data_IF_906689294753
#
_entry.id   IF_906689294753
#
_cell.length_a   1.000
_cell.length_b   1.000
_cell.length_c   1.000
_cell.angle_alpha   90.00
_cell.angle_beta   90.00
_cell.angle_gamma   90.00
#
_symmetry.space_group_name_H-M   'P 1'
#
loop_
_entity.id
_entity.type
_entity.pdbx_description
1 polymer ?
#
# COMPACT_ATOMS: atom_id res chain seq x y z
N UNK A 1 -65.44 47.64 27.43
CA UNK A 1 -65.84 46.55 28.25
C UNK A 1 -66.50 45.48 27.41
N UNK A 2 -66.13 44.37 27.55
CA UNK A 2 -65.76 43.31 28.16
C UNK A 2 -65.01 42.02 27.64
N UNK A 3 -63.98 41.31 28.37
CA UNK A 3 -62.92 40.41 27.92
C UNK A 3 -63.55 39.14 27.72
N UNK A 4 -63.26 37.79 26.73
CA UNK A 4 -63.36 36.43 27.35
C UNK A 4 -62.12 35.90 26.82
N UNK A 5 -61.68 35.24 27.51
CA UNK A 5 -60.88 34.33 27.45
C UNK A 5 -61.32 32.92 27.17
N UNK A 6 -60.66 31.74 26.60
CA UNK A 6 -61.31 30.37 26.19
C UNK A 6 -59.98 29.53 26.55
N UNK A 7 -60.16 29.06 27.54
CA UNK A 7 -59.53 27.84 27.98
C UNK A 7 -59.87 26.97 27.24
N UNK A 8 -59.21 25.88 26.41
CA UNK A 8 -59.96 24.36 26.01
C UNK A 8 -59.01 23.09 26.39
N UNK A 9 -58.66 22.48 27.52
CA UNK A 9 -58.85 21.18 27.85
C UNK A 9 -59.55 20.12 27.14
N UNK A 10 -58.40 19.22 26.62
CA UNK A 10 -59.43 18.13 25.86
C UNK A 10 -58.52 16.67 25.99
N UNK A 11 -59.09 16.27 27.36
CA UNK A 11 -58.71 14.72 27.20
C UNK A 11 -59.39 13.70 26.09
N UNK A 12 -58.89 12.63 25.84
CA UNK A 12 -59.09 11.40 25.30
C UNK A 12 -58.25 10.39 25.59
N UNK A 13 -58.39 9.25 26.53
CA UNK A 13 -59.31 8.04 26.40
C UNK A 13 -58.90 6.99 25.48
N UNK A 14 -58.11 5.97 25.94
CA UNK A 14 -57.90 4.61 25.50
C UNK A 14 -59.03 3.97 25.18
N UNK A 15 -58.46 2.92 24.11
CA UNK A 15 -58.66 1.70 23.40
C UNK A 15 -59.31 1.92 21.76
N UNK A 16 -59.12 0.84 21.01
CA UNK A 16 -59.40 -0.94 21.10
C UNK A 16 -58.48 -1.35 19.87
N UNK A 17 -57.90 -2.24 19.73
CA UNK A 17 -58.57 -3.44 18.18
C UNK A 17 -56.94 -3.73 17.49
N UNK A 18 -56.39 -4.71 17.85
CA UNK A 18 -55.55 -5.77 17.02
C UNK A 18 -56.58 -5.70 15.57
N UNK A 19 -55.43 -6.00 14.44
CA UNK A 19 -55.71 -6.34 13.49
C UNK A 19 -53.82 -6.78 13.18
N UNK A 20 -54.03 -8.39 12.65
CA UNK A 20 -53.43 -9.13 12.00
C UNK A 20 -52.54 -8.55 11.07
N UNK A 21 -51.10 -8.94 10.06
CA UNK A 21 -50.59 -9.36 9.31
C UNK A 21 -49.06 -9.25 9.30
N UNK A 22 -48.63 -10.40 10.16
CA UNK A 22 -46.98 -9.95 9.84
C UNK A 22 -46.47 -11.62 9.25
N UNK A 23 -45.92 -11.20 8.14
CA UNK A 23 -45.42 -12.03 7.16
C UNK A 23 -43.92 -12.72 7.63
N UNK A 24 -43.88 -13.94 7.69
CA UNK A 24 -42.56 -14.91 8.33
C UNK A 24 -40.99 -14.62 7.90
N UNK A 25 -40.46 -14.39 8.08
CA UNK A 25 -39.14 -15.02 7.80
C UNK A 25 -38.35 -15.58 8.79
N UNK A 26 -38.18 -17.12 8.71
CA UNK A 26 -38.12 -18.31 9.70
C UNK A 26 -36.44 -18.38 9.17
N UNK A 27 -36.18 -17.76 10.71
CA UNK A 27 -34.41 -17.98 10.60
C UNK A 27 -34.55 -20.10 11.53
N UNK A 28 -34.21 -20.76 10.45
CA UNK A 28 -34.28 -22.18 10.71
C UNK A 28 -32.47 -22.06 11.86
N UNK A 29 -32.49 -22.24 12.28
CA UNK A 29 -31.78 -22.95 14.11
C UNK A 29 -31.08 -24.39 13.80
N UNK A 30 -29.52 -23.72 13.44
CA UNK A 30 -28.49 -24.70 13.16
C UNK A 30 -27.84 -25.64 14.54
N UNK A 31 -28.21 -26.72 14.86
CA UNK A 31 -27.12 -27.28 16.01
C UNK A 31 -25.87 -26.81 16.05
N UNK A 32 -25.78 -26.96 17.88
CA UNK A 32 -24.17 -26.82 18.06
C UNK A 32 -23.52 -28.22 17.50
N UNK A 33 -22.49 -28.19 16.72
CA UNK A 33 -21.64 -28.94 16.74
C UNK A 33 -20.25 -28.88 17.57
N UNK A 34 -20.24 -30.11 17.98
CA UNK A 34 -18.66 -30.14 18.94
C UNK A 34 -17.35 -30.25 18.48
N UNK A 35 -16.63 -29.22 19.56
CA UNK A 35 -15.29 -28.90 19.03
C UNK A 35 -14.37 -30.80 19.43
N UNK A 36 -14.62 -31.64 19.01
CA UNK A 36 -13.16 -32.59 18.75
C UNK A 36 -12.85 -32.91 17.44
N UNK A 37 -11.91 -33.29 17.31
CA UNK A 37 -10.63 -33.70 16.45
C UNK A 37 -11.07 -33.34 14.82
N UNK A 38 -9.88 -32.54 14.44
CA UNK A 38 -9.59 -33.03 13.11
C UNK A 38 -7.69 -32.65 13.37
N UNK A 39 -7.83 -33.40 12.63
CA UNK A 39 -6.28 -34.25 12.67
C UNK A 39 -5.21 -33.59 12.50
N UNK A 40 -4.04 -33.88 13.41
CA UNK A 40 -2.55 -33.59 13.14
C UNK A 40 -1.80 -33.84 11.52
N UNK A 41 -1.40 -32.74 11.35
CA UNK A 41 -0.28 -32.84 10.27
C UNK A 41 0.94 -32.47 10.66
N UNK A 42 1.70 -33.19 10.65
CA UNK A 42 2.97 -32.02 11.60
C UNK A 42 4.01 -31.99 10.09
N UNK A 43 3.50 -31.29 10.11
CA UNK A 43 4.78 -29.71 9.50
C UNK A 43 5.57 -29.30 9.96
N UNK A 44 6.87 -29.71 10.46
CA UNK A 44 7.82 -29.42 11.09
C UNK A 44 8.03 -28.02 10.59
N UNK A 45 8.01 -26.66 11.23
CA UNK A 45 7.78 -25.44 10.78
C UNK A 45 10.01 -25.85 11.78
N UNK A 46 10.42 -24.77 11.07
CA UNK A 46 11.77 -24.43 11.77
C UNK A 46 11.56 -23.71 12.85
N UNK A 47 11.87 -23.93 14.23
CA UNK A 47 12.09 -22.59 14.88
C UNK A 47 11.86 -21.67 14.89
N UNK A 48 11.09 -20.59 15.21
CA UNK A 48 11.24 -19.22 15.11
C UNK A 48 12.74 -18.80 15.56
N UNK A 49 13.47 -19.14 16.42
CA UNK A 49 14.59 -19.48 17.60
C UNK A 49 15.53 -19.34 16.03
N UNK A 50 15.52 -20.15 15.40
CA UNK A 50 16.67 -21.07 13.87
C UNK A 50 16.80 -19.44 12.99
N UNK A 51 15.60 -18.74 12.83
CA UNK A 51 15.13 -18.20 11.87
C UNK A 51 15.58 -16.27 12.55
N UNK A 52 15.35 -16.05 13.88
CA UNK A 52 15.81 -15.11 15.11
C UNK A 52 17.47 -15.26 14.80
N UNK A 53 18.07 -16.56 15.29
CA UNK A 53 19.66 -16.87 14.87
C UNK A 53 19.99 -16.48 13.67
N UNK A 54 19.60 -16.60 12.91
CA UNK A 54 20.38 -16.35 11.52
C UNK A 54 20.45 -15.15 11.28
N UNK A 55 19.58 -14.24 11.58
CA UNK A 55 19.16 -12.68 11.62
C UNK A 55 19.69 -11.68 12.41
N UNK A 56 19.88 -12.64 13.72
CA UNK A 56 20.97 -11.80 14.71
C UNK A 56 22.46 -11.93 14.06
N UNK A 57 22.90 -13.39 13.64
CA UNK A 57 24.29 -13.24 12.75
C UNK A 57 24.36 -12.20 12.23
N UNK A 58 23.71 -11.23 11.40
CA UNK A 58 23.62 -10.53 10.38
C UNK A 58 23.29 -9.33 10.99
N UNK A 59 23.09 -8.62 12.39
CA UNK A 59 22.89 -7.88 13.43
C UNK A 59 24.40 -7.20 13.62
N UNK A 60 25.09 -7.86 13.80
CA UNK A 60 26.19 -8.41 14.73
C UNK A 60 27.40 -7.64 14.06
N UNK A 61 27.40 -7.60 12.64
CA UNK A 61 28.38 -6.15 11.88
C UNK A 61 28.12 -5.15 12.49
N UNK A 62 28.49 -4.89 13.12
CA UNK A 62 28.85 -3.23 14.44
C UNK A 62 28.41 -2.19 12.91
N UNK A 63 27.53 -1.57 13.28
CA UNK A 63 27.58 -0.17 12.76
C UNK A 63 28.70 0.74 14.09
N UNK A 64 29.74 1.22 13.63
CA UNK A 64 30.63 1.65 14.00
C UNK A 64 29.82 3.32 14.21
N UNK A 65 30.04 3.66 15.30
CA UNK A 65 29.69 5.07 15.28
C UNK A 65 30.75 5.95 14.80
N UNK A 66 30.49 6.55 13.56
CA UNK A 66 31.72 7.14 13.12
C UNK A 66 31.71 8.75 13.50
N UNK A 67 32.37 9.37 14.44
CA UNK A 67 31.90 10.60 14.97
C UNK A 67 32.15 11.32 13.48
N UNK A 68 31.29 12.06 13.03
CA UNK A 68 31.02 12.82 12.06
C UNK A 68 31.90 13.97 12.05
N UNK A 69 32.80 14.23 11.37
CA UNK A 69 34.09 14.88 10.44
C UNK A 69 33.18 15.94 10.02
N UNK A 70 33.17 17.12 9.98
CA UNK A 70 32.81 18.34 9.32
C UNK A 70 33.79 18.71 8.12
N UNK A 71 34.37 17.74 7.63
CA UNK A 71 35.27 18.34 6.46
C UNK A 71 35.63 17.56 5.56
N UNK A 72 34.73 16.71 4.64
CA UNK A 72 35.26 15.81 3.87
C UNK A 72 34.45 16.85 2.36
N UNK A 73 35.03 17.23 1.53
CA UNK A 73 35.30 17.53 0.11
C UNK A 73 34.05 16.82 -0.61
N UNK A 74 32.56 16.56 -0.54
CA UNK A 74 31.82 15.22 -1.18
C UNK A 74 32.99 14.64 -2.70
N UNK A 75 33.26 13.72 -2.50
CA UNK A 75 33.75 13.41 -4.49
C UNK A 75 32.66 13.44 -4.96
N UNK A 76 32.82 13.53 -6.13
CA UNK A 76 31.35 13.13 -7.12
C UNK A 76 30.82 12.14 -7.61
N UNK A 77 29.90 12.05 -7.11
CA UNK A 77 29.41 10.79 -6.71
C UNK A 77 28.78 9.91 -8.08
N UNK A 78 29.50 9.11 -8.55
CA UNK A 78 28.72 7.99 -9.87
C UNK A 78 27.49 7.49 -9.32
N UNK A 79 27.12 8.19 -10.48
CA UNK A 79 25.49 8.38 -10.98
C UNK A 79 25.29 6.69 -11.93
N UNK A 80 26.27 6.56 -12.58
CA UNK A 80 25.62 5.35 -13.48
C UNK A 80 26.03 3.74 -12.53
N UNK A 81 25.84 3.90 -11.22
CA UNK A 81 26.23 2.97 -10.85
C UNK A 81 25.04 2.07 -10.66
N UNK A 82 25.06 0.78 -11.02
CA UNK A 82 23.77 -0.34 -10.81
C UNK A 82 23.93 -0.35 -9.46
N UNK A 83 22.31 0.00 -8.87
CA UNK A 83 22.47 -0.34 -7.67
C UNK A 83 22.30 -2.21 -6.89
N UNK A 84 22.96 -2.89 -6.37
CA UNK A 84 22.18 -4.34 -5.69
C UNK A 84 20.89 -4.33 -5.46
N UNK A 85 20.51 -5.15 -6.04
CA UNK A 85 19.57 -5.52 -5.27
C UNK A 85 18.57 -7.11 -5.27
N UNK A 86 17.95 -7.89 -4.73
CA UNK A 86 17.97 -9.02 -4.21
C UNK A 86 16.10 -9.18 -4.02
N UNK A 87 15.60 -10.40 -4.31
CA UNK A 87 14.02 -10.78 -3.98
C UNK A 87 14.28 -12.16 -2.85
N UNK A 88 13.47 -11.96 -2.13
CA UNK A 88 13.95 -13.11 -1.52
C UNK A 88 13.06 -14.50 -1.89
N UNK A 89 13.16 -15.84 -1.93
CA UNK A 89 12.24 -17.04 -2.11
C UNK A 89 10.95 -16.74 -1.80
N UNK A 90 9.99 -16.74 -2.50
CA UNK A 90 8.60 -16.95 -2.49
C UNK A 90 7.91 -18.10 -1.48
N UNK A 91 7.13 -18.39 -0.10
CA UNK A 91 6.94 -19.68 -0.44
C UNK A 91 5.77 -20.05 -1.64
N UNK A 92 5.51 -21.29 -1.73
CA UNK A 92 4.94 -22.40 -2.21
C UNK A 92 3.32 -21.39 -1.92
N UNK A 93 3.19 -21.39 -1.08
CA UNK A 93 1.55 -20.73 -0.53
C UNK A 93 2.15 -19.12 0.25
N UNK A 94 1.81 -18.60 -0.87
CA UNK A 94 1.49 -16.82 -0.33
C UNK A 94 0.38 -17.08 0.71
N UNK A 95 0.34 -16.14 1.95
CA UNK A 95 -0.86 -15.75 2.49
C UNK A 95 -1.59 -14.93 1.51
N UNK A 96 -2.45 -14.87 1.61
CA UNK A 96 -3.61 -13.30 1.15
C UNK A 96 -3.34 -12.02 2.00
N UNK A 97 -3.96 -11.08 1.51
CA UNK A 97 -3.76 -9.90 2.02
C UNK A 97 -4.74 -9.97 3.58
N UNK A 98 -5.71 -10.60 3.93
CA UNK A 98 -6.42 -10.53 4.82
C UNK A 98 -5.50 -11.36 5.73
N UNK A 99 -4.96 -12.53 5.73
CA UNK A 99 -4.16 -13.56 6.43
C UNK A 99 -3.08 -12.81 7.09
N UNK A 100 -2.39 -12.25 6.31
CA UNK A 100 -0.96 -11.69 6.65
C UNK A 100 -0.97 -10.40 7.33
N UNK A 101 -1.91 -9.35 7.35
CA UNK A 101 -2.63 -8.38 8.03
C UNK A 101 -3.30 -8.87 9.54
N UNK A 102 -3.97 -10.06 9.45
CA UNK A 102 -4.14 -10.66 10.45
C UNK A 102 -2.94 -11.20 11.60
N UNK A 103 -1.60 -11.57 10.56
CA UNK A 103 -0.57 -12.08 11.52
C UNK A 103 0.11 -11.07 12.02
N UNK A 104 0.27 -9.84 11.11
CA UNK A 104 1.00 -8.72 11.58
C UNK A 104 0.62 -7.93 13.12
N UNK A 105 -0.87 -7.44 13.03
CA UNK A 105 -1.44 -7.34 13.91
C UNK A 105 -1.41 -8.32 15.40
N UNK A 106 -1.63 -9.40 15.17
CA UNK A 106 -1.57 -10.24 16.57
C UNK A 106 0.05 -10.19 17.15
N UNK A 107 0.71 -9.88 16.01
CA UNK A 107 2.09 -9.87 16.62
C UNK A 107 2.43 -8.75 17.39
N UNK A 108 1.96 -7.76 16.44
CA UNK A 108 1.95 -6.05 17.23
C UNK A 108 1.54 -6.02 18.79
N UNK A 109 -0.17 -6.40 18.38
CA UNK A 109 -0.74 -6.81 19.91
C UNK A 109 -0.13 -7.16 20.93
N UNK A 110 0.49 -8.58 20.32
CA UNK A 110 1.58 -9.29 21.43
C UNK A 110 2.42 -8.78 22.13
N UNK A 111 2.96 -7.75 21.02
CA UNK A 111 4.81 -6.91 21.80
C UNK A 111 3.47 -5.35 22.34
N UNK A 112 2.21 -5.38 22.71
CA UNK A 112 1.84 -4.01 23.20
C UNK A 112 1.94 -2.98 21.84
N UNK A 113 2.24 -3.40 21.07
CA UNK A 113 2.24 -2.13 19.83
C UNK A 113 0.76 -1.94 19.72
N UNK A 114 0.57 -0.11 20.07
CA UNK A 114 -0.75 0.33 19.21
C UNK A 114 -1.02 -0.31 17.93
N UNK A 115 -2.41 -0.23 17.48
CA UNK A 115 -2.77 -0.46 16.01
C UNK A 115 -3.22 0.96 15.35
N UNK A 116 -2.95 1.78 14.82
CA UNK A 116 -3.40 3.37 14.61
C UNK A 116 -4.62 3.54 14.27
N UNK A 117 -5.38 2.36 13.65
CA UNK A 117 -6.89 2.41 12.98
C UNK A 117 -7.99 2.00 14.32
N UNK A 118 -6.97 1.51 15.53
CA UNK A 118 -7.74 1.46 16.50
C UNK A 118 -7.94 2.91 17.87
N UNK A 119 -7.11 3.72 17.12
CA UNK A 119 -7.63 5.14 17.88
C UNK A 119 -8.30 6.39 17.23
N UNK A 120 -8.46 6.19 16.34
CA UNK A 120 -9.10 7.72 15.56
C UNK A 120 -8.34 8.23 15.02
N UNK A 121 -6.89 7.91 14.90
CA UNK A 121 -5.97 9.19 14.41
C UNK A 121 -5.83 8.41 13.14
N UNK A 122 -5.20 9.67 12.39
CA UNK A 122 -4.98 9.63 11.02
C UNK A 122 -3.38 8.53 10.71
N UNK A 123 -3.29 7.85 9.48
CA UNK A 123 -2.34 7.02 9.17
C UNK A 123 -0.87 7.77 9.98
N UNK A 124 0.18 7.05 10.43
CA UNK A 124 1.35 7.93 10.42
C UNK A 124 1.86 8.32 9.32
N UNK A 125 2.65 9.25 9.41
CA UNK A 125 3.30 10.07 8.25
C UNK A 125 4.79 9.88 7.99
N UNK A 126 5.18 9.86 6.57
CA UNK A 126 4.86 9.84 5.21
C UNK A 126 3.89 8.51 5.61
N UNK A 127 3.01 8.48 3.89
CA UNK A 127 2.46 6.95 3.93
C UNK A 127 3.18 6.72 2.39
N UNK A 128 3.84 5.62 2.46
CA UNK A 128 4.54 5.10 1.29
C UNK A 128 4.06 4.16 0.50
N UNK A 129 3.48 4.42 -0.80
CA UNK A 129 3.22 3.11 -1.28
C UNK A 129 4.25 1.99 -1.91
N UNK A 130 4.35 1.20 -1.56
CA UNK A 130 5.67 0.51 -2.12
C UNK A 130 5.26 -0.53 -3.20
N UNK A 131 4.11 -0.31 -3.99
CA UNK A 131 3.47 -0.96 -4.90
C UNK A 131 4.43 -0.76 -6.56
N UNK A 132 4.69 -2.18 -6.99
CA UNK A 132 4.59 -1.42 -8.45
C UNK A 132 3.73 -0.98 -9.31
N UNK A 133 4.43 -0.41 -10.20
CA UNK A 133 3.53 0.18 -11.33
C UNK A 133 2.22 -1.00 -11.99
N UNK A 134 1.29 -0.14 -12.31
CA UNK A 134 -0.05 -1.19 -12.63
C UNK A 134 -0.74 -2.18 -11.27
N UNK A 135 -0.14 -1.82 -10.20
CA UNK A 135 -0.11 -2.16 -8.88
C UNK A 135 -1.58 -0.76 -8.44
N UNK A 136 -2.21 -0.42 -8.40
CA UNK A 136 -3.29 0.54 -8.36
C UNK A 136 -2.43 2.07 -7.66
N UNK A 137 -1.41 2.25 -7.89
CA UNK A 137 -0.55 3.31 -7.78
C UNK A 137 -0.85 4.74 -8.04
N UNK A 138 -2.03 4.93 -9.31
CA UNK A 138 -2.71 5.88 -9.57
C UNK A 138 -3.97 5.96 -8.16
N UNK A 139 -4.70 5.06 -8.34
CA UNK A 139 -6.02 5.14 -7.25
C UNK A 139 -5.61 5.37 -6.09
N UNK A 140 -4.25 4.25 -5.80
CA UNK A 140 -4.30 4.88 -4.06
C UNK A 140 -4.18 6.98 -4.06
N UNK A 141 -2.87 7.21 -4.96
CA UNK A 141 -2.91 8.49 -5.10
C UNK A 141 -4.47 9.61 -4.70
N UNK A 142 -5.24 8.85 -5.97
CA UNK A 142 -6.73 9.62 -5.54
C UNK A 142 -7.29 9.46 -5.02
N UNK A 143 -7.26 7.89 -3.72
CA UNK A 143 -7.65 7.90 -2.66
C UNK A 143 -7.42 8.61 -1.94
N UNK A 144 -6.67 8.43 -1.74
CA UNK A 144 -6.08 9.78 -0.31
C UNK A 144 -5.70 11.01 -0.46
N UNK A 145 -6.05 11.60 -1.52
CA UNK A 145 -6.50 13.03 -2.04
C UNK A 145 -7.63 13.29 -1.97
N UNK A 146 -8.45 12.25 -2.12
CA UNK A 146 -9.91 12.43 -1.67
C UNK A 146 -10.52 12.46 -0.05
N UNK A 147 -9.39 11.74 0.90
CA UNK A 147 -9.84 11.87 1.84
C UNK A 147 -8.90 13.17 2.72
N UNK A 148 -8.83 14.02 1.67
CA UNK A 148 -7.70 15.40 2.47
C UNK A 148 -6.46 15.29 2.45
N UNK A 149 -5.52 13.99 2.09
CA UNK A 149 -4.07 14.15 2.15
C UNK A 149 -3.46 15.06 1.20
N UNK A 150 -2.09 15.32 1.14
CA UNK A 150 -1.31 15.61 0.04
C UNK A 150 -1.07 14.78 -0.63
N UNK A 151 -1.19 14.29 -1.80
CA UNK A 151 -1.18 12.97 -2.47
C UNK A 151 -0.45 13.20 -3.43
N UNK A 152 1.36 12.22 -3.87
CA UNK A 152 1.86 12.45 -4.91
C UNK A 152 1.86 11.51 -5.71
N UNK A 153 1.59 11.37 -7.00
CA UNK A 153 1.77 9.97 -7.74
C UNK A 153 2.98 9.85 -8.82
N UNK A 154 4.38 9.51 -8.96
CA UNK A 154 5.77 9.63 -9.96
C UNK A 154 6.38 10.88 -9.96
N UNK A 155 5.43 12.00 -9.73
CA UNK A 155 6.00 13.26 -9.90
C UNK A 155 5.59 14.38 -8.98
N UNK A 156 6.48 14.78 -7.74
CA UNK A 156 6.38 16.07 -7.17
C UNK A 156 5.10 16.81 -7.81
N UNK A 157 4.10 17.10 -7.30
CA UNK A 157 3.24 18.11 -7.17
C UNK A 157 3.28 19.69 -8.17
N UNK A 158 3.54 19.84 -9.53
CA UNK A 158 3.78 21.11 -9.97
C UNK A 158 5.34 21.54 -10.21
N UNK A 159 5.97 20.43 -10.06
CA UNK A 159 7.14 20.37 -10.42
C UNK A 159 7.34 19.02 -11.89
N UNK A 160 8.87 19.31 -12.19
CA UNK A 160 9.17 17.81 -13.14
C UNK A 160 10.23 16.93 -12.48
N UNK A 161 10.09 17.23 -11.36
CA UNK A 161 11.00 16.16 -10.44
C UNK A 161 10.59 14.84 -10.03
N UNK A 162 10.84 13.87 -10.82
CA UNK A 162 10.35 12.39 -10.26
C UNK A 162 10.53 11.74 -8.71
N UNK A 163 9.54 11.77 -8.18
CA UNK A 163 9.58 11.20 -6.79
C UNK A 163 11.15 10.49 -6.88
N UNK A 164 10.81 9.28 -7.30
CA UNK A 164 12.10 8.14 -7.46
C UNK A 164 13.49 8.73 -8.13
N UNK A 165 13.46 9.73 -8.92
CA UNK A 165 14.79 10.25 -9.44
C UNK A 165 15.38 10.85 -7.96
N UNK A 166 14.46 12.15 -7.28
CA UNK A 166 15.02 12.09 -6.08
C UNK A 166 15.69 11.64 -4.81
N UNK A 167 14.64 10.09 -5.12
CA UNK A 167 14.47 9.51 -3.46
C UNK A 167 16.17 8.59 -3.73
N UNK A 168 16.15 8.24 -5.41
CA UNK A 168 17.78 7.62 -5.64
C UNK A 168 18.83 8.71 -5.29
N UNK A 169 18.43 9.91 -5.51
CA UNK A 169 19.74 11.08 -5.35
C UNK A 169 20.28 11.09 -3.94
N UNK A 170 19.32 10.91 -3.61
CA UNK A 170 19.16 11.30 -1.46
C UNK A 170 19.73 10.17 -1.04
N UNK A 171 19.19 8.46 -1.53
CA UNK A 171 19.79 7.48 -1.40
C UNK A 171 21.31 7.46 -1.29
N UNK A 172 21.85 8.11 -2.78
CA UNK A 172 23.08 7.91 -2.67
C UNK A 172 23.79 8.94 -1.87
N UNK A 173 23.58 10.35 -1.47
CA UNK A 173 23.73 11.06 -1.02
C UNK A 173 23.93 11.24 0.42
N UNK A 174 23.28 9.93 0.72
CA UNK A 174 22.62 9.47 2.64
C UNK A 174 21.72 10.38 3.01
N UNK A 175 20.90 11.35 2.11
CA UNK A 175 20.26 12.14 2.72
C UNK A 175 18.72 11.72 2.91
N UNK A 176 17.96 12.30 3.85
CA UNK A 176 16.32 12.20 3.72
C UNK A 176 15.55 11.74 2.66
N UNK A 177 15.13 10.71 2.69
CA UNK A 177 14.77 10.19 1.11
C UNK A 177 13.90 11.63 0.22
N UNK A 178 13.09 12.18 1.04
CA UNK A 178 12.22 12.91 0.20
C UNK A 178 12.84 14.55 0.05
N UNK A 179 14.19 14.84 0.68
CA UNK A 179 14.19 15.91 0.23
C UNK A 179 14.83 16.63 -0.71
N UNK A 180 13.82 17.72 -1.05
CA UNK A 180 13.69 18.52 -2.12
C UNK A 180 12.51 18.36 -2.97
N UNK A 181 11.56 17.19 -2.76
CA UNK A 181 10.74 16.41 -3.41
C UNK A 181 9.52 16.27 -2.61
N UNK A 182 9.24 17.08 -1.55
CA UNK A 182 8.43 16.57 -0.65
C UNK A 182 7.79 17.51 -0.14
N UNK A 183 6.92 18.93 -1.39
CA UNK A 183 6.41 19.73 -1.55
C UNK A 183 5.39 19.76 -1.93
N UNK A 184 3.90 19.98 -1.64
CA UNK A 184 2.85 20.48 -3.10
C UNK A 184 3.04 22.00 -2.76
N UNK A 185 3.45 22.61 -3.95
CA UNK A 185 2.99 24.34 -3.95
C UNK A 185 2.28 24.66 -3.85
N UNK A 186 0.93 23.86 -4.32
CA UNK A 186 -0.35 24.66 -4.45
C UNK A 186 -1.20 24.27 -3.36
N UNK A 187 -0.73 23.72 -2.31
CA UNK A 187 -1.42 23.11 -1.24
C UNK A 187 -0.71 23.86 -0.10
N UNK A 188 0.45 24.36 -0.44
CA UNK A 188 1.46 24.86 0.65
C UNK A 188 1.98 24.09 1.75
N UNK A 189 2.13 22.86 1.41
CA UNK A 189 2.24 21.69 2.33
C UNK A 189 2.85 20.33 2.25
N UNK A 190 3.84 19.79 2.85
CA UNK A 190 4.11 18.74 2.86
C UNK A 190 3.20 17.81 2.24
N UNK A 191 3.79 17.17 1.08
CA UNK A 191 3.54 15.59 0.91
C UNK A 191 3.07 14.50 1.63
N UNK A 192 2.26 14.06 1.69
CA UNK A 192 1.51 12.90 3.01
C UNK A 192 1.75 11.72 2.42
N UNK A 193 0.86 11.53 0.90
CA UNK A 193 1.26 10.31 0.50
C UNK A 193 1.86 10.22 -0.92
N UNK A 194 2.56 9.43 -1.17
CA UNK A 194 3.60 9.04 -2.23
C UNK A 194 3.05 7.65 -2.46
N UNK A 195 3.34 7.17 -4.06
CA UNK A 195 3.27 6.22 -4.71
C UNK A 195 3.93 6.41 -6.59
N UNK A 196 3.90 5.11 -6.56
CA UNK A 196 4.82 5.20 -8.06
C UNK A 196 6.28 5.98 -7.92
N UNK A 197 7.26 5.51 -6.90
CA UNK A 197 8.29 6.07 -6.60
C UNK A 197 9.28 4.69 -7.34
N UNK A 198 9.30 4.63 -8.47
CA UNK A 198 10.32 3.72 -8.91
C UNK A 198 10.80 4.73 -10.40
N UNK A 199 11.99 4.14 -10.95
CA UNK A 199 12.56 4.50 -11.57
C UNK A 199 12.91 3.17 -13.04
N UNK A 200 12.20 3.39 -14.15
CA UNK A 200 12.91 2.78 -14.93
C UNK A 200 14.15 2.82 -15.67
N UNK A 201 14.03 4.32 -16.27
CA UNK A 201 15.10 4.99 -16.38
C UNK A 201 15.01 6.44 -16.03
N UNK A 202 15.96 6.92 -15.65
CA UNK A 202 16.12 8.34 -15.02
C UNK A 202 16.50 9.53 -16.30
N UNK A 203 16.00 10.21 -15.69
CA UNK A 203 16.59 11.62 -16.82
C UNK A 203 17.79 11.21 -16.67
N UNK A 204 19.06 11.86 -18.09
CA UNK A 204 19.98 11.78 -18.20
C UNK A 204 21.04 10.51 -17.75
N UNK A 205 20.44 9.46 -18.18
CA UNK A 205 20.80 7.80 -18.35
C UNK A 205 20.88 7.71 -16.54
N UNK A 206 20.71 7.70 -15.61
CA UNK A 206 20.63 7.17 -14.17
C UNK A 206 20.20 5.94 -14.34
N UNK A 207 20.79 4.76 -13.75
CA UNK A 207 20.08 3.71 -13.06
C UNK A 207 18.82 3.45 -13.33
N UNK A 208 18.24 2.11 -13.27
CA UNK A 208 16.92 1.75 -12.60
C UNK A 208 16.84 1.99 -10.64
N UNK A 209 16.03 2.14 -10.36
CA UNK A 209 16.01 2.41 -9.11
C UNK A 209 14.77 2.39 -8.16
N UNK A 210 14.33 1.27 -7.91
CA UNK A 210 13.21 0.98 -6.38
C UNK A 210 13.84 1.08 -5.18
N UNK A 211 13.21 1.71 -4.21
CA UNK A 211 13.70 1.70 -3.11
C UNK A 211 12.66 0.07 -2.45
N UNK A 212 11.85 -0.53 -2.86
CA UNK A 212 11.78 -1.46 -2.58
C UNK A 212 11.96 -2.96 -2.89
N UNK A 213 13.21 -2.59 -4.47
CA UNK A 213 13.29 -3.70 -4.74
C UNK A 213 15.28 -3.90 -4.68
N UNK A 214 15.55 -2.37 -4.74
CA UNK A 214 17.27 -2.02 -4.30
C UNK A 214 17.41 -2.65 -2.82
N UNK A 215 19.00 -2.60 -2.79
CA UNK A 215 18.83 -3.21 -1.55
C UNK A 215 19.31 -2.04 -0.57
N UNK A 216 19.00 -1.44 0.48
CA UNK A 216 19.44 -0.91 1.11
C UNK A 216 17.94 0.07 1.19
N UNK A 217 17.52 0.18 0.40
CA UNK A 217 16.54 1.20 0.12
C UNK A 217 15.39 1.59 0.98
N UNK A 218 14.60 0.03 1.45
CA UNK A 218 13.63 0.40 2.45
C UNK A 218 14.14 0.64 4.16
N UNK A 219 15.26 -0.04 4.61
CA UNK A 219 15.95 0.42 5.48
C UNK A 219 16.30 2.22 5.46
N UNK A 220 16.73 2.72 4.15
CA UNK A 220 17.28 3.92 4.02
C UNK A 220 16.12 4.88 4.30
N UNK A 221 14.64 4.16 4.11
CA UNK A 221 13.01 5.03 4.49
C UNK A 221 13.16 4.71 6.03
N UNK A 222 13.06 3.82 6.38
CA UNK A 222 13.03 3.64 8.26
C UNK A 222 13.65 4.33 9.12
N UNK A 223 14.98 4.53 8.48
CA UNK A 223 16.23 5.52 9.31
C UNK A 223 15.42 6.64 9.24
N UNK A 224 15.18 7.68 8.56
CA UNK A 224 14.82 8.76 8.27
C UNK A 224 13.39 8.88 8.93
N UNK A 225 12.46 7.73 8.68
CA UNK A 225 11.15 7.59 8.76
C UNK A 225 10.10 6.92 9.77
N UNK A 226 10.96 6.20 10.94
CA UNK A 226 10.74 5.24 11.77
C UNK A 226 9.30 4.54 12.05
N UNK A 227 8.59 5.45 11.91
CA UNK A 227 7.31 5.71 12.64
C UNK A 227 6.26 5.80 11.35
N UNK A 228 6.63 5.77 9.94
CA UNK A 228 6.04 5.94 8.98
C UNK A 228 5.07 4.82 8.34
N UNK A 229 4.21 5.12 7.37
CA UNK A 229 3.05 3.75 7.59
C UNK A 229 3.41 3.56 5.26
N UNK A 230 3.79 2.50 5.74
CA UNK A 230 4.09 1.12 4.85
C UNK A 230 2.64 0.84 3.61
N UNK A 231 2.16 1.37 2.41
CA UNK A 231 0.88 1.14 2.23
C UNK A 231 1.04 0.63 1.05
N UNK A 232 0.04 -0.80 0.52
CA UNK A 232 0.10 -2.09 -0.40
C UNK A 232 -1.16 -2.28 -1.07
N UNK A 233 -0.95 -2.05 -2.20
CA UNK A 233 -2.55 -3.03 -2.93
C UNK A 233 -2.29 -3.30 -3.72
N UNK A 234 -2.50 -5.22 -3.92
CA UNK A 234 -2.04 -5.87 -4.06
C UNK A 234 -3.20 -6.16 -5.11
N UNK A 235 -2.66 -6.82 -6.68
CA UNK A 235 -3.44 -7.56 -7.14
C UNK A 235 -3.47 -9.44 -7.18
N UNK A 236 -4.17 -9.93 -8.34
CA UNK A 236 -3.66 -11.36 -8.40
C UNK A 236 -2.94 -10.74 -9.84
N UNK A 237 -1.73 -11.95 -9.43
CA UNK A 237 -0.30 -11.66 -10.23
C UNK A 237 -0.35 -12.08 -11.51
N UNK A 238 -0.98 -12.61 -12.35
CA UNK A 238 -1.72 -12.72 -13.33
C UNK A 238 -2.56 -11.30 -13.96
N UNK A 239 -3.40 -10.78 -13.56
CA UNK A 239 -3.73 -9.63 -13.77
C UNK A 239 -2.68 -8.74 -13.82
N UNK A 240 -2.26 -8.63 -13.01
CA UNK A 240 -0.89 -7.49 -12.92
C UNK A 240 0.40 -7.56 -13.84
N UNK A 241 0.21 -8.84 -14.48
CA UNK A 241 0.62 -9.27 -15.49
C UNK A 241 0.67 -8.63 -16.62
N UNK A 242 -0.52 -9.27 -16.69
CA UNK A 242 -1.45 -8.90 -17.95
C UNK A 242 -1.54 -7.27 -18.21
N UNK A 243 -1.88 -6.56 -16.94
CA UNK A 243 -1.27 -5.28 -16.92
C UNK A 243 -0.78 -4.71 -17.77
N UNK A 244 0.61 -5.00 -17.03
CA UNK A 244 2.26 -4.39 -17.44
C UNK A 244 2.63 -4.87 -18.78
N UNK A 245 2.19 -5.98 -19.42
CA UNK A 245 1.96 -6.73 -20.66
C UNK A 245 1.35 -5.32 -21.78
N UNK A 246 0.05 -4.59 -21.34
CA UNK A 246 -0.32 -4.33 -22.26
C UNK A 246 0.42 -2.48 -22.06
N UNK A 247 0.54 -2.17 -20.90
CA UNK A 247 1.23 -0.63 -20.54
C UNK A 247 2.20 -0.15 -21.54
N UNK A 248 1.97 0.55 -22.42
CA UNK A 248 2.99 1.13 -23.41
C UNK A 248 2.95 0.15 -24.52
N UNK A 249 2.39 -0.97 -24.61
CA UNK A 249 2.53 -1.61 -25.63
C UNK A 249 3.92 -2.38 -25.26
N UNK A 250 4.16 -2.59 -23.85
CA UNK A 250 5.28 -3.82 -23.42
C UNK A 250 6.32 -2.99 -22.91
N UNK A 251 6.64 -1.88 -22.84
CA UNK A 251 7.75 -0.88 -22.81
C UNK A 251 7.65 -1.16 -21.62
N UNK A 252 7.19 -1.55 -20.40
CA UNK A 252 7.12 -1.32 -19.36
C UNK A 252 8.13 -2.72 -18.83
N UNK A 253 7.82 -3.80 -19.05
CA UNK A 253 8.57 -4.85 -19.07
C UNK A 253 9.59 -4.86 -19.65
N UNK A 254 10.13 -4.56 -20.77
CA UNK A 254 11.35 -4.12 -21.41
C UNK A 254 12.03 -3.30 -20.97
N UNK A 255 11.69 -2.33 -20.07
CA UNK A 255 12.40 -1.47 -19.67
C UNK A 255 13.36 -2.15 -18.10
N UNK A 256 12.25 -3.09 -17.44
CA UNK A 256 12.93 -3.56 -16.59
C UNK A 256 13.16 -4.74 -17.15
N UNK A 257 13.59 -5.31 -18.09
CA UNK A 257 14.61 -6.48 -18.61
C UNK A 257 15.63 -5.65 -19.28
N UNK A 258 15.90 -4.61 -20.06
CA UNK A 258 16.90 -4.72 -20.36
C UNK A 258 17.69 -3.31 -19.67
N UNK A 259 16.83 -2.56 -18.91
CA UNK A 259 17.76 -1.37 -18.33
C UNK A 259 18.02 -1.69 -16.68
N UNK A 260 16.76 -1.92 -15.64
CA UNK A 260 17.10 -2.70 -14.65
C UNK A 260 17.74 -3.80 -14.09
N UNK A 261 18.37 -4.71 -15.52
CA UNK A 261 18.38 -6.32 -14.91
C UNK A 261 18.14 -7.01 -14.23
N UNK A 262 16.78 -6.74 -13.98
CA UNK A 262 15.71 -7.42 -13.20
C UNK A 262 15.46 -8.58 -13.89
N UNK A 263 16.32 -8.91 -15.30
CA UNK A 263 16.87 -10.37 -15.71
C UNK A 263 17.23 -11.80 -15.19
N UNK A 264 18.17 -11.25 -14.39
CA UNK A 264 19.35 -12.00 -14.27
C UNK A 264 18.66 -13.12 -12.67
N UNK A 265 17.83 -12.91 -12.19
CA UNK A 265 16.68 -14.07 -11.45
C UNK A 265 15.67 -14.60 -11.85
N UNK A 266 15.10 -13.96 -13.04
CA UNK A 266 13.93 -14.18 -13.64
C UNK A 266 13.96 -15.26 -14.81
N UNK A 267 14.55 -15.97 -15.20
CA UNK A 267 15.30 -17.23 -15.60
C UNK A 267 14.70 -16.55 -17.33
N UNK A 268 13.13 -17.23 -17.80
CA UNK A 268 13.19 -16.85 -19.31
C UNK A 268 12.22 -15.65 -19.49
N UNK A 269 12.16 -15.22 -18.46
CA UNK A 269 10.63 -13.98 -18.77
C UNK A 269 9.67 -14.42 -19.27
N UNK A 270 9.00 -15.70 -19.29
CA UNK A 270 7.69 -15.98 -19.28
C UNK A 270 7.00 -15.51 -18.10
N UNK A 271 5.54 -15.05 -18.35
CA UNK A 271 4.39 -15.21 -17.59
C UNK A 271 5.01 -15.29 -15.95
N UNK A 272 5.02 -16.91 -15.90
CA UNK A 272 5.47 -17.42 -14.16
C UNK A 272 6.48 -16.37 -13.60
N UNK A 273 7.11 -16.56 -14.57
CA UNK A 273 8.33 -15.55 -14.13
C UNK A 273 8.22 -14.02 -13.59
N UNK A 274 7.62 -13.41 -14.19
CA UNK A 274 7.12 -12.11 -13.80
C UNK A 274 6.20 -12.00 -12.70
N UNK A 275 4.68 -13.13 -12.88
CA UNK A 275 4.35 -13.20 -11.68
C UNK A 275 4.63 -13.39 -10.38
N UNK A 276 6.32 -14.79 -10.24
CA UNK A 276 7.14 -14.43 -9.49
C UNK A 276 7.81 -13.26 -8.71
N UNK A 277 8.28 -12.74 -9.77
CA UNK A 277 8.55 -11.86 -9.70
C UNK A 277 8.12 -10.17 -8.71
N UNK A 278 6.68 -10.25 -8.78
CA UNK A 278 5.71 -9.74 -7.93
C UNK A 278 5.07 -10.32 -6.68
N UNK A 279 5.37 -11.93 -6.66
CA UNK A 279 5.03 -12.41 -5.89
C UNK A 279 6.08 -12.39 -4.45
N UNK A 280 7.45 -12.28 -4.80
CA UNK A 280 9.03 -12.27 -4.35
C UNK A 280 9.05 -10.68 -3.87
N UNK A 281 8.58 -9.76 -4.87
CA UNK A 281 8.66 -8.52 -4.55
C UNK A 281 7.61 -7.84 -3.00
N UNK A 282 6.36 -8.28 -3.36
CA UNK A 282 5.50 -8.71 -1.83
C UNK A 282 5.98 -9.23 -0.50
N UNK A 283 6.50 -10.25 -0.88
CA UNK A 283 7.14 -10.89 0.16
C UNK A 283 8.23 -10.44 1.00
N UNK A 284 9.25 -9.57 0.20
CA UNK A 284 10.04 -9.31 0.60
C UNK A 284 9.72 -7.65 1.48
N UNK A 285 8.67 -7.37 0.99
CA UNK A 285 7.84 -6.16 2.10
C UNK A 285 7.22 -6.34 2.72
N UNK A 286 6.73 -7.31 3.00
CA UNK A 286 5.85 -8.13 3.79
C UNK A 286 6.99 -8.45 5.25
N UNK A 287 8.39 -9.25 4.09
CA UNK A 287 9.23 -9.41 5.79
C UNK A 287 10.05 -8.15 6.05
N UNK A 288 10.00 -6.96 5.38
CA UNK A 288 10.54 -5.69 5.94
C UNK A 288 9.33 -5.60 6.62
N UNK A 289 8.40 -5.69 6.80
CA UNK A 289 7.18 -5.27 7.60
C UNK A 289 7.42 -5.85 9.18
N UNK A 290 7.45 -7.00 8.89
CA UNK A 290 7.23 -7.88 10.32
C UNK A 290 8.74 -7.53 10.86
N UNK A 291 9.78 -7.45 10.49
CA UNK A 291 11.16 -6.59 11.09
C UNK A 291 10.85 -5.61 11.85
N UNK A 292 10.08 -4.37 11.22
CA UNK A 292 10.05 -3.15 11.61
C UNK A 292 8.65 -2.56 12.21
N UNK A 293 8.33 -3.29 13.20
CA UNK A 293 7.04 -3.61 13.75
C UNK A 293 6.53 -1.92 14.61
N UNK A 294 7.56 -1.24 14.44
CA UNK A 294 7.03 0.18 15.01
C UNK A 294 6.91 1.15 13.55
N UNK A 295 6.97 0.81 12.36
CA UNK A 295 6.60 1.17 11.22
C UNK A 295 4.88 0.55 11.00
N UNK A 296 3.95 1.60 10.47
CA UNK A 296 2.39 1.00 10.49
C UNK A 296 2.65 0.58 9.12
N UNK A 297 2.05 -1.02 8.89
CA UNK A 297 1.81 -1.71 7.85
C UNK A 297 0.61 -1.66 7.32
N UNK A 298 -0.23 -1.68 6.36
CA UNK A 298 -1.59 -1.57 5.89
C UNK A 298 -1.16 -2.47 4.25
N UNK A 299 -1.97 -3.08 3.89
CA UNK A 299 -1.92 -4.15 2.93
C UNK A 299 -3.86 -4.70 2.35
N UNK A 300 -3.99 -4.81 0.93
CA UNK A 300 -5.29 -4.83 0.90
C UNK A 300 -5.65 -5.23 -0.75
N UNK A 301 -5.91 -6.45 -0.73
CA UNK A 301 -6.03 -6.94 -2.49
C UNK A 301 -6.85 -6.09 -3.24
N UNK A 302 -7.09 -5.59 -4.01
CA UNK A 302 -7.68 -4.56 -5.28
C UNK A 302 -8.90 -5.27 -5.87
N UNK A 303 -8.76 -6.61 -5.97
CA UNK A 303 -9.78 -7.50 -6.41
C UNK A 303 -11.14 -7.87 -5.47
N UNK A 304 -10.80 -7.73 -4.41
CA UNK A 304 -11.96 -8.25 -3.39
C UNK A 304 -13.22 -6.98 -3.28
N UNK A 305 -14.18 -7.62 -3.33
CA UNK A 305 -15.42 -6.92 -3.69
C UNK A 305 -15.70 -5.82 -2.36
N UNK A 306 -15.04 -6.03 -1.43
CA UNK A 306 -15.02 -5.11 0.02
C UNK A 306 -14.13 -4.79 -0.03
N UNK A 307 -12.80 -4.32 -1.10
CA UNK A 307 -11.58 -3.27 -1.16
C UNK A 307 -11.93 -2.10 -0.74
N UNK A 308 -13.10 -1.56 -0.61
CA UNK A 308 -13.13 -0.14 -0.36
C UNK A 308 -13.87 0.03 1.27
N UNK A 309 -14.11 -0.79 1.46
CA UNK A 309 -14.31 -0.69 3.26
C UNK A 309 -13.04 -1.33 4.16
N UNK A 310 -12.27 -2.62 3.49
CA UNK A 310 -11.04 -2.61 3.92
C UNK A 310 -10.56 -1.48 3.79
N UNK A 311 -9.75 -0.89 3.06
CA UNK A 311 -9.35 0.36 2.94
C UNK A 311 -9.64 1.48 4.05
N UNK A 312 -11.14 1.90 4.07
CA UNK A 312 -11.77 2.40 5.03
C UNK A 312 -11.50 2.56 6.29
N UNK A 313 -11.68 1.08 6.86
CA UNK A 313 -11.53 0.55 8.27
C UNK A 313 -10.05 0.64 8.82
N UNK A 314 -8.64 0.41 7.73
CA UNK A 314 -7.36 0.43 7.63
C UNK A 314 -6.82 2.53 8.14
N UNK A 315 -7.93 3.10 6.64
CA UNK A 315 -7.58 4.58 6.95
C UNK A 315 -8.36 5.70 7.29
N UNK A 316 -9.09 5.16 7.54
CA UNK A 316 -10.47 6.42 8.16
C UNK A 316 -10.67 6.99 7.17
N UNK A 317 -10.36 6.62 5.81
CA UNK A 317 -10.71 7.53 4.08
C UNK A 317 -11.74 6.76 3.84
N UNK A 318 -13.14 7.19 3.46
CA UNK A 318 -14.58 6.80 3.13
C UNK A 318 -13.96 5.86 2.04
N UNK A 319 -14.68 4.62 1.91
CA UNK A 319 -14.33 3.24 1.03
C UNK A 319 -15.17 3.56 -0.50
N UNK A 320 -16.21 5.34 -0.97
CA UNK A 320 -16.45 5.79 -1.91
C UNK A 320 -15.50 7.04 -2.30
N UNK A 321 -14.21 6.89 -1.65
CA UNK A 321 -13.14 7.64 -2.08
C UNK A 321 -12.39 6.45 -3.11
N UNK A 322 -12.25 5.32 -3.40
CA UNK A 322 -11.86 4.06 -3.69
C UNK A 322 -12.54 4.09 -5.23
N UNK A 323 -12.02 4.61 -6.30
CA UNK A 323 -12.35 4.71 -7.66
C UNK A 323 -11.10 3.97 -8.54
N UNK A 324 -11.44 3.52 -9.69
CA UNK A 324 -11.04 3.49 -11.31
C UNK A 324 -10.21 4.23 -11.79
N UNK A 325 -8.88 4.25 -11.50
CA UNK A 325 -8.38 5.92 -12.16
C UNK A 325 -7.32 4.89 -13.50
N UNK A 326 -7.15 5.90 -14.58
CA UNK A 326 -6.62 6.06 -15.53
C UNK A 326 -5.36 7.46 -15.41
N UNK A 327 -4.63 6.81 -16.01
CA UNK A 327 -3.13 8.11 -16.20
C UNK A 327 -3.48 8.67 -17.43
N UNK A 328 -5.02 8.80 -18.04
CA UNK A 328 -4.79 9.62 -19.25
C UNK A 328 -5.86 9.51 -19.98
N UNK A 329 -5.82 10.25 -21.18
CA UNK A 329 -7.04 10.08 -22.07
C UNK A 329 -7.19 9.14 -22.83
N UNK A 330 -8.39 8.49 -23.10
CA UNK A 330 -8.33 6.99 -23.57
C UNK A 330 -8.14 7.12 -24.97
N UNK A 331 -7.38 6.43 -25.38
CA UNK A 331 -7.18 5.88 -26.91
C UNK A 331 -8.01 5.66 -27.67
N UNK A 332 -9.20 5.13 -27.32
CA UNK A 332 -10.29 4.90 -28.21
C UNK A 332 -11.10 6.06 -28.35
N UNK A 333 -11.29 6.15 -29.68
CA UNK A 333 -11.80 7.46 -30.18
C UNK A 333 -13.32 7.42 -29.93
N UNK A 334 -13.77 6.66 -29.64
CA UNK A 334 -15.64 6.74 -29.22
C UNK A 334 -15.58 7.20 -27.69
N UNK A 335 -14.58 6.86 -27.10
CA UNK A 335 -14.94 8.45 -25.48
C UNK A 335 -15.27 9.52 -25.83
N UNK A 336 -16.32 9.89 -25.66
CA UNK A 336 -16.65 11.48 -25.49
C UNK A 336 -15.56 12.51 -24.38
N UNK A 337 -14.57 12.66 -24.47
CA UNK A 337 -13.87 13.77 -23.78
C UNK A 337 -14.00 14.23 -22.94
N UNK A 338 -15.67 14.95 -23.06
CA UNK A 338 -16.31 16.09 -22.36
C UNK A 338 -17.06 15.12 -21.42
N UNK A 339 -17.06 14.09 -21.17
CA UNK A 339 -17.81 13.06 -20.14
C UNK A 339 -16.62 12.37 -19.71
N UNK A 340 -15.39 12.43 -20.33
CA UNK A 340 -14.19 11.74 -19.31
C UNK A 340 -14.15 11.80 -17.66
N UNK A 341 -14.48 11.10 -17.24
CA UNK A 341 -13.53 11.65 -15.47
C UNK A 341 -12.34 10.08 -15.73
N UNK A 342 -11.37 10.86 -15.43
CA UNK A 342 -9.81 10.28 -14.87
C UNK A 342 -10.57 9.33 -14.36
N UNK A 343 -11.05 9.13 -13.12
CA UNK A 343 -11.53 8.09 -12.29
C UNK A 343 -12.51 7.90 -12.19
N UNK A 344 -13.33 6.67 -12.26
CA UNK A 344 -15.07 6.34 -12.08
C UNK A 344 -15.04 5.28 -11.12
N UNK A 345 -16.00 5.79 -10.02
CA UNK A 345 -16.67 4.73 -8.97
C UNK A 345 -16.34 3.26 -9.53
N UNK A 346 -16.03 2.52 -8.61
CA UNK A 346 -15.48 1.19 -8.90
C UNK A 346 -17.22 0.81 -8.61
N UNK A 347 -17.69 0.01 -9.72
CA UNK A 347 -18.95 -0.19 -9.90
C UNK A 347 -18.94 -1.66 -9.09
N UNK A 348 -19.64 -1.99 -7.97
CA UNK A 348 -20.33 -3.36 -7.03
C UNK A 348 -20.70 -3.82 -8.15
N UNK A 349 -20.19 -4.80 -9.00
CA UNK A 349 -20.83 -6.06 -9.66
C UNK A 349 -22.00 -6.49 -8.78
N UNK A 350 -23.27 -5.59 -8.44
CA UNK A 350 -24.12 -6.18 -7.83
C UNK A 350 -24.56 -8.12 -8.13
#
# INVERSE_FOLDING_TARGET
MTRYNIVLTISFAAGVLLSDQLHRLTLLSAPALSRRQLHQADLEFLPLELIQQAMQARSNETMTTDSVSKDETEKPVNLSRKFPWSLPFVPQIQKSSIEFMVEINDLKQSKNISLPWHTSSPLPLPIISFNLPKSATLTSKEYFACGGLAASHTYAPWSQIRIGDCMRDNFVSRRNPFQGCDYHSKLNRTIEFYSDIGIQHGQSGRGCWYSSINDGGLEHIAKYYPNATIFMVLRNPSSWYKSVTKWGGGRLLHGWKKRCGFSGSLGNHTQADWEDFYRAHTEKIRQFALKNLHMTYVEVELELTNAGEIMEYYTGIRASCLQHCYPGRPRDPNVNLKTYQKCKPVSLST
#
